data_IF_233299913973
#
_entry.id   IF_233299913973
#
_cell.length_a   1.000
_cell.length_b   1.000
_cell.length_c   1.000
_cell.angle_alpha   90.00
_cell.angle_beta   90.00
_cell.angle_gamma   90.00
#
_symmetry.space_group_name_H-M   'P 1'
#
loop_
_entity.id
_entity.type
_entity.pdbx_description
1 polymer ?
#
# COMPACT_ATOMS: atom_id res chain seq x y z
N UNK A 1 -48.61 4.15 -2.77
CA UNK A 1 -48.30 4.58 -4.50
C UNK A 1 -47.07 3.89 -4.62
N UNK A 2 -46.84 3.36 -5.19
CA UNK A 2 -45.59 2.60 -6.19
C UNK A 2 -44.79 4.18 -6.69
N UNK A 3 -43.70 4.34 -6.31
CA UNK A 3 -42.53 5.56 -6.50
C UNK A 3 -42.39 4.98 -8.28
N UNK A 4 -43.07 5.95 -9.06
CA UNK A 4 -42.20 5.72 -10.33
C UNK A 4 -40.95 5.91 -10.63
N UNK A 5 -40.28 4.72 -10.58
CA UNK A 5 -38.88 5.08 -11.23
C UNK A 5 -39.17 5.84 -12.70
N UNK A 6 -37.97 6.99 -12.02
CA UNK A 6 -37.47 7.47 -13.55
C UNK A 6 -36.08 7.33 -13.85
N UNK A 7 -37.01 5.97 -15.48
CA UNK A 7 -35.68 5.66 -16.41
C UNK A 7 -34.66 6.55 -16.52
N UNK A 8 -34.90 8.15 -17.29
CA UNK A 8 -34.20 8.54 -17.81
C UNK A 8 -33.33 9.00 -16.98
N UNK A 9 -33.36 9.16 -15.57
CA UNK A 9 -32.40 9.39 -14.48
C UNK A 9 -31.26 8.17 -14.37
N UNK A 10 -32.02 7.03 -14.61
CA UNK A 10 -30.96 5.92 -14.44
C UNK A 10 -30.31 6.05 -15.74
N UNK A 11 -30.64 5.67 -16.85
CA UNK A 11 -29.74 5.97 -18.37
C UNK A 11 -29.09 7.08 -18.58
N UNK A 12 -29.19 7.92 -17.96
CA UNK A 12 -28.11 9.41 -17.88
C UNK A 12 -26.82 9.31 -18.03
N UNK A 13 -26.22 7.98 -16.87
CA UNK A 13 -24.77 8.04 -16.68
C UNK A 13 -24.67 6.75 -17.07
N UNK A 14 -25.29 5.91 -18.21
CA UNK A 14 -25.11 5.24 -19.07
C UNK A 14 -24.32 5.43 -20.18
N UNK A 15 -23.31 4.76 -20.45
CA UNK A 15 -22.65 4.88 -22.12
C UNK A 15 -23.98 4.69 -23.23
N UNK A 16 -23.76 5.92 -24.20
CA UNK A 16 -24.32 5.25 -25.50
C UNK A 16 -24.03 3.65 -26.19
N UNK A 17 -24.91 3.37 -26.57
CA UNK A 17 -24.78 1.72 -26.90
C UNK A 17 -25.15 0.59 -26.03
N UNK A 18 -25.73 1.32 -24.80
CA UNK A 18 -26.16 0.41 -23.50
C UNK A 18 -27.70 -0.73 -24.05
N UNK A 19 -27.25 -1.45 -24.35
CA UNK A 19 -28.12 -2.37 -24.79
C UNK A 19 -29.68 -2.68 -23.76
N UNK A 20 -30.57 -2.33 -24.63
CA UNK A 20 -31.89 -2.09 -23.72
C UNK A 20 -33.47 -2.81 -24.26
N UNK A 21 -34.08 -3.02 -23.94
CA UNK A 21 -34.98 -3.95 -25.20
C UNK A 21 -36.65 -3.05 -24.72
N UNK A 22 -37.19 -2.98 -26.08
CA UNK A 22 -38.77 -2.58 -26.86
C UNK A 22 -39.56 -3.58 -26.19
N UNK A 23 -40.16 -3.75 -25.46
CA UNK A 23 -41.42 -5.24 -25.20
C UNK A 23 -42.33 -4.73 -25.98
N UNK A 24 -43.00 -3.80 -26.32
CA UNK A 24 -44.07 -3.56 -27.63
C UNK A 24 -43.41 -3.97 -29.31
N UNK A 25 -42.10 -3.46 -29.47
CA UNK A 25 -41.73 -4.23 -30.51
C UNK A 25 -41.15 -5.37 -30.62
N UNK A 26 -40.95 -5.72 -29.61
CA UNK A 26 -39.64 -7.43 -29.59
C UNK A 26 -38.79 -7.51 -29.96
N UNK A 27 -38.04 -6.27 -29.66
CA UNK A 27 -36.67 -5.83 -30.35
C UNK A 27 -35.78 -5.16 -29.20
N UNK A 28 -34.49 -5.64 -29.51
CA UNK A 28 -33.06 -4.90 -28.90
C UNK A 28 -32.87 -3.59 -28.88
N UNK A 29 -32.82 -2.59 -28.62
CA UNK A 29 -32.75 -1.02 -28.87
C UNK A 29 -31.31 -0.62 -28.44
N UNK A 30 -30.72 -0.12 -28.67
CA UNK A 30 -29.54 0.52 -28.22
C UNK A 30 -29.60 2.08 -27.84
N UNK A 31 -29.61 2.46 -26.26
CA UNK A 31 -29.41 3.75 -25.95
C UNK A 31 -28.28 4.99 -26.75
N UNK A 32 -29.11 5.76 -27.55
CA UNK A 32 -28.45 6.81 -28.11
C UNK A 32 -28.04 7.72 -26.73
N UNK A 33 -29.40 8.61 -26.52
CA UNK A 33 -28.86 9.25 -25.47
C UNK A 33 -30.22 9.77 -25.03
N UNK A 34 -30.02 10.93 -23.61
CA UNK A 34 -31.09 10.95 -22.96
C UNK A 34 -31.17 12.58 -22.76
N UNK A 35 -32.00 13.05 -23.66
CA UNK A 35 -31.73 14.75 -23.40
C UNK A 35 -33.60 15.58 -23.16
N UNK A 36 -33.18 16.68 -22.80
CA UNK A 36 -34.28 17.71 -21.79
C UNK A 36 -34.40 18.31 -23.09
N UNK A 37 -35.83 18.37 -22.82
CA UNK A 37 -36.08 19.80 -24.26
C UNK A 37 -37.11 20.85 -22.97
N UNK A 38 -38.05 21.56 -23.59
CA UNK A 38 -38.83 22.50 -23.66
C UNK A 38 -40.51 21.99 -22.65
N UNK A 39 -40.16 20.18 -23.31
CA UNK A 39 -41.65 19.90 -23.26
C UNK A 39 -41.17 18.43 -22.06
N UNK A 40 -40.02 18.49 -21.81
CA UNK A 40 -40.03 17.14 -20.67
C UNK A 40 -38.00 16.47 -21.07
N UNK A 41 -38.31 15.12 -20.33
CA UNK A 41 -37.07 14.48 -20.90
C UNK A 41 -37.55 13.27 -21.25
N UNK A 42 -36.36 13.09 -22.17
CA UNK A 42 -37.03 11.50 -23.37
C UNK A 42 -35.28 10.70 -23.17
N UNK A 43 -36.26 10.02 -23.55
CA UNK A 43 -34.52 8.46 -23.95
C UNK A 43 -34.57 8.44 -25.16
N UNK A 44 -33.69 8.44 -26.30
CA UNK A 44 -33.97 7.91 -27.40
C UNK A 44 -32.79 6.93 -27.87
N UNK A 45 -33.04 6.03 -28.21
CA UNK A 45 -32.55 4.57 -28.80
C UNK A 45 -32.56 4.49 -30.02
N UNK A 46 -31.72 3.59 -30.32
CA UNK A 46 -31.97 2.94 -31.77
C UNK A 46 -32.03 1.45 -32.39
N UNK A 47 -32.39 0.81 -33.23
CA UNK A 47 -31.95 -0.52 -33.59
C UNK A 47 -31.81 -0.24 -34.98
N UNK A 48 -31.07 -1.48 -35.26
CA UNK A 48 -30.26 -1.32 -36.82
C UNK A 48 -31.11 -3.21 -37.17
N UNK A 49 -31.73 -2.75 -38.45
CA UNK A 49 -32.66 -4.35 -38.97
C UNK A 49 -31.55 -4.66 -39.59
N UNK A 50 -32.26 -5.87 -40.08
CA UNK A 50 -31.71 -6.71 -41.06
C UNK A 50 -31.10 -6.29 -42.55
N UNK A 51 -31.40 -5.48 -42.56
CA UNK A 51 -30.99 -4.17 -44.31
C UNK A 51 -30.04 -3.69 -43.90
N UNK A 52 -29.41 -3.03 -42.69
CA UNK A 52 -28.82 -2.37 -41.88
C UNK A 52 -29.09 -0.98 -42.24
N UNK A 53 -30.71 -0.73 -42.04
CA UNK A 53 -31.02 0.41 -41.68
C UNK A 53 -31.37 1.30 -40.06
N UNK A 54 -30.51 2.14 -39.87
CA UNK A 54 -30.88 2.42 -38.28
C UNK A 54 -32.41 3.15 -38.16
N UNK A 55 -32.90 2.75 -36.89
CA UNK A 55 -34.60 3.15 -36.67
C UNK A 55 -34.32 4.03 -35.73
N UNK A 56 -34.89 4.67 -35.10
CA UNK A 56 -34.75 5.64 -33.98
C UNK A 56 -36.37 5.68 -33.20
N UNK A 57 -36.47 5.66 -31.97
CA UNK A 57 -36.90 5.48 -31.08
C UNK A 57 -36.92 6.22 -29.64
N UNK A 58 -38.37 7.08 -29.61
CA UNK A 58 -38.01 7.82 -27.97
C UNK A 58 -39.48 7.37 -27.72
N UNK A 59 -38.51 7.55 -26.15
CA UNK A 59 -39.54 7.03 -25.02
C UNK A 59 -39.27 8.16 -24.17
N UNK A 60 -40.59 8.27 -23.60
CA UNK A 60 -40.98 9.32 -22.02
C UNK A 60 -39.62 8.79 -21.25
N UNK A 61 -39.77 9.51 -20.08
CA UNK A 61 -38.64 9.83 -18.88
C UNK A 61 -39.45 8.62 -17.65
N UNK A 62 -40.57 8.06 -18.48
CA UNK A 62 -40.71 6.78 -17.76
C UNK A 62 -40.14 5.24 -17.93
N UNK A 63 -39.94 5.34 -19.77
CA UNK A 63 -39.84 4.03 -20.17
C UNK A 63 -41.18 3.67 -21.09
N UNK A 64 -42.01 4.61 -20.85
CA UNK A 64 -43.62 4.03 -21.89
C UNK A 64 -43.08 5.36 -23.27
N UNK A 65 -44.32 4.89 -24.16
CA UNK A 65 -44.28 5.64 -25.62
C UNK A 65 -44.00 6.98 -25.67
N UNK A 66 -43.63 8.42 -26.32
CA UNK A 66 -43.52 9.64 -25.93
C UNK A 66 -44.33 9.92 -25.92
N UNK A 67 -45.63 10.15 -26.57
CA UNK A 67 -47.07 10.17 -26.73
C UNK A 67 -47.80 10.20 -25.39
N UNK A 68 -47.54 8.90 -24.45
CA UNK A 68 -48.09 8.26 -23.62
C UNK A 68 -47.59 8.39 -22.43
N UNK A 69 -47.76 9.60 -21.44
CA UNK A 69 -46.93 9.72 -20.29
C UNK A 69 -47.79 8.98 -19.03
N UNK A 70 -48.54 8.29 -19.19
CA UNK A 70 -49.79 7.14 -18.51
C UNK A 70 -49.16 6.17 -18.51
N UNK A 71 -48.66 5.82 -19.47
CA UNK A 71 -48.87 4.03 -20.60
C UNK A 71 -47.86 2.81 -19.76
N UNK A 72 -48.16 1.93 -20.19
CA UNK A 72 -47.35 0.98 -19.58
C UNK A 72 -45.80 1.51 -20.10
N UNK A 73 -44.86 1.05 -19.34
CA UNK A 73 -43.44 0.82 -19.24
C UNK A 73 -43.18 -0.40 -20.49
N UNK A 74 -42.84 0.25 -21.52
CA UNK A 74 -42.48 -0.70 -22.61
C UNK A 74 -40.95 -0.52 -22.90
N UNK A 75 -40.11 0.49 -22.68
CA UNK A 75 -38.51 -0.10 -22.80
C UNK A 75 -38.16 -0.49 -21.12
N UNK A 76 -37.26 -1.62 -21.30
CA UNK A 76 -36.81 -2.47 -20.08
C UNK A 76 -35.44 -2.75 -20.36
N UNK A 77 -34.47 -2.76 -19.17
CA UNK A 77 -33.20 -3.43 -19.52
C UNK A 77 -32.71 -4.65 -20.29
N UNK A 78 -33.51 -5.10 -20.59
CA UNK A 78 -33.33 -6.39 -21.14
C UNK A 78 -34.67 -7.10 -21.46
N UNK A 79 -34.26 -8.64 -22.20
CA UNK A 79 -35.79 -9.11 -22.24
C UNK A 79 -35.62 -10.00 -21.17
N UNK A 80 -34.83 -10.16 -20.23
CA UNK A 80 -35.05 -11.12 -19.09
C UNK A 80 -35.39 -10.14 -18.13
N UNK A 81 -34.59 -9.13 -18.06
CA UNK A 81 -34.74 -8.17 -16.74
C UNK A 81 -35.04 -7.22 -17.02
N UNK A 82 -36.44 -6.97 -16.33
CA UNK A 82 -37.31 -5.95 -15.94
C UNK A 82 -37.66 -4.82 -14.91
N UNK A 83 -36.25 -4.82 -13.92
CA UNK A 83 -36.67 -4.16 -12.95
C UNK A 83 -35.21 -2.99 -12.94
N UNK A 84 -35.60 -2.02 -13.41
CA UNK A 84 -34.67 -0.67 -13.35
C UNK A 84 -34.01 -0.41 -12.17
N UNK A 85 -34.55 -0.71 -10.44
CA UNK A 85 -34.01 -0.60 -9.60
C UNK A 85 -32.68 -1.50 -9.33
N UNK A 86 -32.80 -2.66 -10.21
CA UNK A 86 -31.30 -3.26 -9.99
C UNK A 86 -30.62 -3.05 -11.37
N UNK A 87 -30.79 -2.81 -12.13
CA UNK A 87 -30.15 -2.22 -13.23
C UNK A 87 -29.52 -0.75 -12.70
N UNK A 88 -29.98 -0.51 -12.30
CA UNK A 88 -29.76 1.07 -11.35
C UNK A 88 -28.49 0.49 -10.36
N UNK A 89 -28.01 -0.16 -9.65
CA UNK A 89 -26.97 -0.75 -9.55
C UNK A 89 -25.27 -0.17 -10.24
N UNK A 90 -24.34 0.72 -9.14
CA UNK A 90 -23.58 1.25 -9.49
C UNK A 90 -22.39 0.57 -9.03
N UNK A 91 -21.14 0.08 -9.61
CA UNK A 91 -20.03 0.07 -8.88
C UNK A 91 -19.47 0.45 -7.27
N UNK A 92 -19.36 -0.33 -6.85
CA UNK A 92 -19.16 -0.18 -5.32
C UNK A 92 -20.57 -0.12 -4.37
N UNK A 93 -21.58 -0.47 -4.99
CA UNK A 93 -23.15 -0.93 -4.18
C UNK A 93 -22.70 -2.21 -3.17
N UNK A 94 -23.40 -2.33 -2.54
CA UNK A 94 -23.34 -3.26 -1.34
C UNK A 94 -24.69 -3.85 -1.26
N UNK A 95 -24.34 -5.36 -1.75
CA UNK A 95 -25.55 -5.99 -2.35
C UNK A 95 -25.85 -6.89 -1.11
N UNK A 96 -27.06 -7.19 -0.92
CA UNK A 96 -26.74 -8.41 0.49
C UNK A 96 -28.61 -9.92 -0.26
N UNK A 97 -27.83 -10.58 -0.32
CA UNK A 97 -29.01 -11.79 -0.44
C UNK A 97 -30.21 -12.01 -0.01
N UNK A 98 -30.93 -12.63 -0.44
CA UNK A 98 -32.79 -12.59 -0.17
C UNK A 98 -32.74 -13.47 1.32
N UNK A 99 -31.59 -14.31 1.30
CA UNK A 99 -31.61 -15.19 2.70
C UNK A 99 -30.79 -14.34 3.78
N UNK A 100 -29.85 -13.00 3.88
CA UNK A 100 -29.34 -12.06 4.46
C UNK A 100 -27.91 -12.46 4.74
N UNK A 101 -27.73 -13.76 3.89
CA UNK A 101 -26.32 -14.24 4.72
C UNK A 101 -24.96 -13.96 3.89
N UNK A 102 -24.96 -13.69 2.58
CA UNK A 102 -24.22 -13.11 1.85
C UNK A 102 -24.00 -11.50 1.49
N UNK A 103 -23.46 -10.71 1.48
CA UNK A 103 -23.19 -9.51 1.33
C UNK A 103 -21.76 -9.44 0.34
N UNK A 104 -22.18 -8.58 -1.16
CA UNK A 104 -21.34 -8.45 -1.76
C UNK A 104 -21.04 -6.99 -2.25
N UNK A 105 -20.03 -7.04 -2.79
CA UNK A 105 -19.78 -5.37 -3.32
C UNK A 105 -19.61 -5.12 -4.88
N UNK A 106 -21.04 -4.39 -5.64
CA UNK A 106 -21.28 -5.12 -7.25
C UNK A 106 -20.00 -4.36 -7.60
N UNK A 107 -19.85 -4.88 -8.58
CA UNK A 107 -18.46 -4.29 -9.86
C UNK A 107 -19.41 -4.00 -10.80
N UNK A 108 -20.03 -5.16 -11.87
CA UNK A 108 -20.43 -5.35 -12.90
C UNK A 108 -21.68 -6.32 -13.17
N UNK A 109 -22.33 -6.06 -14.22
CA UNK A 109 -23.17 -6.84 -14.88
C UNK A 109 -22.11 -8.05 -15.67
N UNK A 110 -22.87 -8.92 -15.51
CA UNK A 110 -21.81 -10.11 -16.49
C UNK A 110 -21.50 -10.19 -17.60
N UNK A 111 -22.79 -9.52 -18.16
CA UNK A 111 -23.87 -9.62 -19.82
C UNK A 111 -24.58 -8.62 -20.19
N UNK A 112 -25.16 -8.34 -21.05
CA UNK A 112 -26.35 -7.73 -21.68
C UNK A 112 -27.47 -8.46 -21.36
N UNK A 113 -28.14 -9.32 -20.59
CA UNK A 113 -28.96 -9.68 -20.50
C UNK A 113 -29.09 -9.28 -18.95
N UNK A 114 -28.45 -8.71 -17.97
CA UNK A 114 -28.27 -8.40 -16.75
C UNK A 114 -28.87 -8.93 -15.20
N UNK A 115 -29.15 -10.37 -15.78
CA UNK A 115 -29.29 -11.50 -14.72
C UNK A 115 -28.69 -11.81 -13.96
N UNK A 116 -26.89 -11.49 -14.37
CA UNK A 116 -25.98 -12.18 -13.30
C UNK A 116 -25.05 -10.91 -13.19
N UNK A 117 -24.23 -10.63 -12.17
CA UNK A 117 -23.40 -9.65 -11.87
C UNK A 117 -22.07 -10.92 -11.12
N UNK A 118 -20.89 -9.35 -11.65
CA UNK A 118 -19.42 -9.67 -10.33
C UNK A 118 -19.44 -8.64 -9.56
N UNK A 119 -19.36 -8.79 -8.54
CA UNK A 119 -18.47 -8.45 -7.31
C UNK A 119 -17.56 -9.18 -6.55
N UNK A 120 -17.02 -8.18 -5.69
CA UNK A 120 -15.92 -8.67 -4.55
C UNK A 120 -16.70 -9.26 -3.14
N UNK A 121 -16.00 -10.31 -2.86
CA UNK A 121 -16.92 -10.50 -1.37
C UNK A 121 -15.92 -11.17 -0.28
N UNK A 122 -15.71 -10.72 0.86
CA UNK A 122 -14.69 -10.58 2.03
C UNK A 122 -15.12 -11.64 2.67
N UNK A 123 -14.80 -12.99 2.70
CA UNK A 123 -15.02 -14.14 3.56
C UNK A 123 -14.15 -13.77 5.22
N UNK A 124 -14.73 -13.94 5.91
CA UNK A 124 -14.05 -14.55 7.34
C UNK A 124 -13.84 -15.94 7.52
N UNK A 125 -12.65 -16.43 6.93
CA UNK A 125 -12.35 -17.51 7.19
C UNK A 125 -11.26 -17.80 8.32
N UNK A 126 -10.89 -18.73 9.42
CA UNK A 126 -10.19 -19.46 10.17
C UNK A 126 -9.16 -20.08 9.41
N UNK A 127 -7.98 -20.18 9.36
CA UNK A 127 -7.05 -20.63 9.36
C UNK A 127 -6.64 -21.27 9.79
N UNK A 128 -5.46 -22.28 9.70
CA UNK A 128 -5.31 -23.26 10.51
C UNK A 128 -4.64 -23.40 11.91
N UNK A 129 -4.33 -22.24 12.12
CA UNK A 129 -3.48 -21.78 13.50
C UNK A 129 -4.85 -20.92 13.87
N UNK A 130 -6.31 -20.85 13.51
CA UNK A 130 -7.08 -19.87 14.36
C UNK A 130 -6.53 -18.50 14.17
N UNK A 131 -6.03 -18.08 12.87
CA UNK A 131 -5.83 -16.59 12.83
C UNK A 131 -6.54 -16.39 11.33
N UNK A 132 -7.02 -15.15 12.07
CA UNK A 132 -8.85 -15.15 10.45
C UNK A 132 -7.72 -14.70 9.34
N UNK A 133 -8.04 -15.53 8.60
CA UNK A 133 -7.65 -15.32 7.00
C UNK A 133 -8.52 -14.86 6.79
N UNK A 134 -8.66 -13.06 5.76
CA UNK A 134 -9.38 -12.91 5.05
C UNK A 134 -9.17 -12.99 3.04
N UNK A 135 -10.30 -13.95 3.08
CA UNK A 135 -9.87 -13.82 1.31
C UNK A 135 -11.06 -13.05 0.62
N UNK A 136 -10.49 -12.53 -0.21
CA UNK A 136 -10.92 -11.59 -1.10
C UNK A 136 -11.54 -12.45 -2.56
N UNK A 137 -12.68 -13.07 -3.14
CA UNK A 137 -12.48 -13.78 -4.18
C UNK A 137 -13.86 -12.77 -4.85
N UNK A 138 -14.07 -13.25 -6.75
CA UNK A 138 -14.84 -12.90 -6.93
C UNK A 138 -15.77 -13.73 -6.79
N UNK A 139 -17.45 -12.96 -7.13
CA UNK A 139 -18.69 -13.35 -6.57
C UNK A 139 -19.40 -13.43 -7.79
N UNK A 140 -19.93 -14.46 -8.45
CA UNK A 140 -20.70 -14.56 -9.65
C UNK A 140 -21.99 -14.69 -8.84
N UNK A 141 -23.06 -13.82 -8.98
CA UNK A 141 -24.14 -13.78 -8.70
C UNK A 141 -25.73 -13.77 -9.78
N UNK A 142 -27.11 -14.09 -9.01
CA UNK A 142 -27.56 -14.16 -10.12
C UNK A 142 -28.64 -12.76 -9.13
N UNK A 143 -29.18 -11.97 -10.14
CA UNK A 143 -29.41 -10.51 -9.75
C UNK A 143 -30.78 -10.91 -9.11
N UNK A 144 -31.76 -12.19 -9.32
CA UNK A 144 -32.69 -12.46 -8.83
C UNK A 144 -32.88 -12.90 -7.34
N UNK A 145 -31.52 -13.12 -6.78
CA UNK A 145 -31.42 -13.64 -5.42
C UNK A 145 -31.06 -12.21 -4.82
N UNK A 146 -30.40 -10.99 -4.82
CA UNK A 146 -29.88 -9.97 -4.50
C UNK A 146 -30.80 -8.86 -4.23
N UNK A 147 -30.86 -7.94 -3.53
CA UNK A 147 -31.54 -6.73 -3.61
C UNK A 147 -30.26 -5.96 -2.96
N UNK A 148 -29.83 -4.20 -3.00
CA UNK A 148 -29.40 -3.50 -2.79
C UNK A 148 -29.36 -3.32 -1.08
N UNK A 149 -28.67 -3.07 -0.67
CA UNK A 149 -28.53 -2.45 1.02
C UNK A 149 -29.02 -0.89 1.20
N UNK A 150 -29.53 -0.69 2.20
CA UNK A 150 -29.44 0.36 1.97
C UNK A 150 -28.33 1.37 2.88
N UNK A 151 -28.11 2.40 2.44
CA UNK A 151 -26.67 3.32 2.76
C UNK A 151 -26.06 2.90 4.04
N UNK A 152 -26.62 3.16 4.84
CA UNK A 152 -26.37 3.22 6.65
C UNK A 152 -25.78 1.47 6.37
N UNK A 153 -26.27 0.05 6.33
CA UNK A 153 -25.88 -0.40 6.62
C UNK A 153 -24.63 -1.40 5.50
N UNK A 154 -24.59 -1.09 4.33
CA UNK A 154 -24.06 -0.81 3.37
C UNK A 154 -22.44 0.05 3.84
N UNK A 155 -22.38 1.35 4.72
CA UNK A 155 -21.38 1.76 5.31
C UNK A 155 -20.43 0.73 6.64
N UNK A 156 -21.58 0.66 6.99
CA UNK A 156 -21.33 -0.26 8.61
C UNK A 156 -20.50 -1.28 7.58
N UNK A 157 -20.75 -2.26 6.91
CA UNK A 157 -20.34 -3.31 6.22
C UNK A 157 -18.99 -2.97 5.60
N UNK A 158 -18.60 -1.90 4.96
CA UNK A 158 -17.54 -1.55 4.20
C UNK A 158 -16.68 -1.25 5.27
N UNK A 159 -17.05 -0.32 6.52
CA UNK A 159 -16.36 -0.30 7.72
C UNK A 159 -15.84 -1.07 8.30
N UNK A 160 -16.21 -2.28 8.78
CA UNK A 160 -16.08 -3.71 9.06
C UNK A 160 -15.13 -4.38 8.45
N UNK A 161 -15.04 -4.46 7.10
CA UNK A 161 -14.27 -4.60 6.14
C UNK A 161 -12.75 -4.17 6.41
N UNK A 162 -12.81 -2.65 6.32
CA UNK A 162 -11.78 -1.40 6.43
C UNK A 162 -10.80 -1.86 7.86
N UNK A 163 -12.19 -1.50 8.34
CA UNK A 163 -11.30 -1.93 10.03
C UNK A 163 -10.68 -3.68 10.65
N UNK A 164 -10.56 -4.36 9.61
CA UNK A 164 -10.37 -5.75 9.85
C UNK A 164 -9.36 -6.32 8.66
N UNK A 165 -8.94 -5.61 7.41
CA UNK A 165 -8.05 -5.80 6.68
C UNK A 165 -7.17 -4.48 6.69
N UNK A 166 -7.33 -3.24 8.16
CA UNK A 166 -6.59 -2.47 8.13
C UNK A 166 -6.35 -1.28 7.01
N UNK A 167 -7.49 -0.96 6.36
CA UNK A 167 -6.84 -0.54 5.11
C UNK A 167 -8.26 -0.22 4.35
N UNK A 168 -8.04 0.94 3.76
CA UNK A 168 -9.71 1.39 2.72
C UNK A 168 -10.11 0.86 1.59
N UNK A 169 -11.50 0.61 1.38
CA UNK A 169 -11.62 0.31 0.26
C UNK A 169 -11.39 1.20 -1.49
N UNK A 170 -10.85 1.22 -1.94
CA UNK A 170 -10.47 1.96 -3.11
C UNK A 170 -12.05 1.55 -4.28
N UNK A 171 -12.45 2.73 -4.06
CA UNK A 171 -14.08 2.87 -4.72
C UNK A 171 -14.03 2.19 -6.33
N UNK A 172 -12.56 2.44 -7.15
CA UNK A 172 -12.85 2.10 -8.66
C UNK A 172 -12.13 0.88 -8.68
N UNK A 173 -11.30 0.40 -7.89
CA UNK A 173 -10.44 -0.85 -8.09
C UNK A 173 -11.21 -1.93 -7.25
N UNK A 174 -11.76 -1.53 -5.73
CA UNK A 174 -12.70 -2.55 -5.28
C UNK A 174 -11.83 -3.35 -4.01
N UNK A 175 -10.24 -3.04 -3.95
CA UNK A 175 -9.50 -3.67 -3.49
C UNK A 175 -9.18 -2.70 -2.38
N UNK A 176 -8.85 -3.24 -1.30
CA UNK A 176 -8.38 -2.88 0.20
C UNK A 176 -7.18 -1.97 0.29
N UNK A 177 -6.91 -0.74 0.01
CA UNK A 177 -5.54 -0.12 0.29
C UNK A 177 -5.19 -0.01 1.47
N UNK A 178 -4.23 -0.76 1.98
CA UNK A 178 -3.58 -0.40 3.21
C UNK A 178 -2.76 0.76 3.51
N UNK A 179 -2.71 1.67 4.22
CA UNK A 179 -2.34 2.78 4.31
C UNK A 179 -0.59 2.38 4.28
N UNK A 180 0.36 2.93 3.83
CA UNK A 180 1.42 2.73 3.81
C UNK A 180 2.16 3.75 4.81
N UNK A 181 2.95 3.21 5.73
CA UNK A 181 3.64 3.30 6.80
C UNK A 181 4.43 4.73 6.21
N UNK A 182 3.89 5.88 7.04
CA UNK A 182 5.06 7.16 6.87
C UNK A 182 6.09 6.63 7.17
N UNK A 183 7.05 6.94 6.21
CA UNK A 183 8.67 6.51 7.25
C UNK A 183 9.51 7.87 7.13
N UNK A 184 10.22 8.51 8.05
CA UNK A 184 10.94 9.57 7.98
C UNK A 184 12.04 9.16 7.96
N UNK A 185 12.94 10.31 7.43
CA UNK A 185 14.38 10.35 7.03
C UNK A 185 15.30 9.85 8.51
N UNK A 186 16.00 9.37 8.38
CA UNK A 186 16.25 8.36 9.02
C UNK A 186 15.84 7.12 10.30
N UNK A 187 14.06 6.87 9.85
CA UNK A 187 13.81 5.31 10.33
C UNK A 187 14.91 4.48 9.57
N UNK A 188 14.81 3.08 10.42
CA UNK A 188 15.54 2.08 9.73
C UNK A 188 14.23 1.18 9.79
N UNK A 189 14.56 0.26 8.07
CA UNK A 189 13.56 -0.42 8.16
C UNK A 189 14.32 -1.45 7.53
N UNK A 190 12.97 -2.17 7.13
CA UNK A 190 12.98 -3.73 6.31
C UNK A 190 12.19 -3.03 4.99
N UNK A 191 13.26 -3.83 4.33
CA UNK A 191 12.95 -3.65 2.33
C UNK A 191 12.80 -4.85 1.96
N UNK A 192 11.21 -5.46 1.63
CA UNK A 192 11.20 -6.66 0.92
C UNK A 192 10.93 -6.47 -0.86
N UNK A 193 11.79 -6.97 -1.04
CA UNK A 193 11.57 -7.08 -2.59
C UNK A 193 11.96 -8.30 -3.07
N UNK A 194 10.75 -8.76 -3.70
CA UNK A 194 10.51 -10.26 -4.10
C UNK A 194 11.19 -11.40 -3.65
N UNK A 195 10.51 -11.28 -2.37
CA UNK A 195 10.76 -12.20 -0.90
C UNK A 195 12.74 -12.05 -0.24
N UNK A 196 12.68 -11.33 -0.53
CA UNK A 196 14.44 -11.28 0.09
C UNK A 196 14.31 -9.73 1.02
N UNK A 197 14.66 -9.76 2.00
CA UNK A 197 14.36 -8.77 2.70
C UNK A 197 16.01 -8.07 2.87
N UNK A 198 16.18 -6.63 3.05
CA UNK A 198 17.03 -6.02 2.68
C UNK A 198 16.56 -5.01 4.30
N UNK A 199 17.99 -4.49 5.06
CA UNK A 199 17.65 -3.53 6.27
C UNK A 199 18.14 -2.24 5.74
N UNK A 200 17.40 -1.15 6.19
CA UNK A 200 17.93 0.15 5.10
C UNK A 200 17.69 1.35 6.46
N UNK A 201 18.37 2.30 5.80
CA UNK A 201 18.28 3.80 7.07
C UNK A 201 17.80 4.37 5.69
N UNK A 202 16.26 4.86 6.09
CA UNK A 202 15.60 5.49 4.89
C UNK A 202 15.67 7.04 4.64
N UNK A 203 15.87 7.51 3.57
CA UNK A 203 16.04 8.60 3.67
C UNK A 203 14.83 9.53 2.69
N UNK A 204 14.20 9.10 1.70
CA UNK A 204 13.17 10.01 1.24
C UNK A 204 12.63 8.90 0.08
N UNK A 205 11.43 9.56 -0.40
CA UNK A 205 9.87 8.65 -1.07
C UNK A 205 9.90 9.80 -2.38
N UNK A 206 10.29 9.14 -3.43
CA UNK A 206 9.78 10.28 -4.66
C UNK A 206 9.20 8.85 -5.93
N UNK A 207 8.25 9.81 -6.70
CA UNK A 207 7.20 9.27 -7.63
C UNK A 207 8.12 8.05 -7.89
N UNK A 208 8.82 7.64 -8.15
CA UNK A 208 9.39 6.43 -8.73
C UNK A 208 10.77 5.78 -7.79
N UNK A 209 10.78 6.58 -7.03
CA UNK A 209 12.17 5.88 -6.30
C UNK A 209 11.90 6.45 -5.02
N UNK A 210 12.68 5.21 -3.83
CA UNK A 210 13.06 5.11 -2.84
C UNK A 210 14.34 5.54 -2.36
N UNK A 211 14.68 6.63 -1.52
CA UNK A 211 16.19 7.25 -1.67
C UNK A 211 16.47 6.13 0.28
N UNK A 212 17.74 5.91 0.23
CA UNK A 212 18.31 5.16 1.36
C UNK A 212 19.89 5.39 1.42
N UNK A 213 20.15 6.23 3.08
CA UNK A 213 21.62 6.45 3.67
C UNK A 213 22.28 5.07 3.07
N UNK A 214 21.87 3.98 3.83
CA UNK A 214 22.34 2.72 3.63
C UNK A 214 21.51 1.38 3.16
N UNK A 215 22.05 0.35 2.71
CA UNK A 215 21.37 -0.78 2.44
C UNK A 215 22.23 -1.97 3.06
N UNK A 216 21.75 -2.92 3.78
CA UNK A 216 22.07 -4.09 4.10
C UNK A 216 21.57 -4.67 3.35
N UNK A 217 22.10 -5.53 2.25
CA UNK A 217 21.41 -6.38 1.39
C UNK A 217 21.28 -7.87 2.35
N UNK A 218 20.54 -9.28 1.87
CA UNK A 218 20.58 -10.12 2.20
C UNK A 218 22.03 -11.08 2.27
N UNK A 219 22.79 -10.94 0.92
CA UNK A 219 23.93 -11.38 1.24
C UNK A 219 25.22 -10.92 1.35
N UNK A 220 24.37 -9.94 2.64
CA UNK A 220 25.68 -9.45 3.43
C UNK A 220 26.66 -7.73 3.03
N UNK A 221 26.00 -7.45 1.54
CA UNK A 221 26.83 -6.48 1.07
C UNK A 221 26.01 -5.52 1.49
N UNK A 222 27.16 -4.28 1.56
CA UNK A 222 26.67 -2.95 2.03
C UNK A 222 26.26 -1.90 1.11
N UNK A 223 25.46 -1.04 0.95
CA UNK A 223 25.31 -0.11 -0.20
C UNK A 223 25.20 0.99 0.79
N UNK A 224 25.44 1.68 0.05
CA UNK A 224 25.25 3.52 0.64
C UNK A 224 25.28 4.36 -0.21
N UNK A 225 24.33 5.16 -0.12
CA UNK A 225 23.68 5.95 -1.08
C UNK A 225 22.88 5.41 -2.23
N UNK A 226 22.31 4.28 -2.25
CA UNK A 226 21.62 3.89 -3.19
C UNK A 226 19.91 4.17 -3.40
N UNK A 227 19.78 5.00 -3.83
CA UNK A 227 17.69 4.90 -4.82
C UNK A 227 17.82 3.64 -5.10
N UNK A 228 16.64 3.17 -5.00
CA UNK A 228 15.56 1.61 -5.31
C UNK A 228 14.44 2.37 -6.27
N UNK A 229 14.04 1.76 -7.38
CA UNK A 229 13.20 2.33 -7.95
C UNK A 229 11.56 1.36 -7.85
N UNK A 230 11.05 1.84 -7.38
CA UNK A 230 9.30 1.26 -7.01
C UNK A 230 8.55 0.67 -7.68
N UNK A 231 8.84 0.97 -8.97
CA UNK A 231 7.90 0.42 -10.28
C UNK A 231 8.42 -1.30 -10.95
N UNK A 232 9.89 -1.63 -9.90
CA UNK A 232 10.36 -2.73 -10.54
C UNK A 232 10.10 -4.29 -9.35
N UNK A 233 8.99 -3.94 -8.75
CA UNK A 233 8.56 -5.20 -8.13
C UNK A 233 7.42 -4.71 -6.99
N UNK A 234 6.84 -5.87 -6.58
CA UNK A 234 5.91 -5.60 -5.32
C UNK A 234 7.04 -5.33 -4.19
N UNK A 235 7.73 -4.02 -3.73
CA UNK A 235 8.66 -3.40 -2.80
C UNK A 235 6.66 -2.89 -1.17
N UNK A 236 7.72 -4.03 -0.45
CA UNK A 236 7.37 -3.56 1.52
C UNK A 236 7.66 -2.92 1.81
N UNK A 237 7.64 -2.25 2.44
CA UNK A 237 8.64 -1.49 3.67
C UNK A 237 7.70 -1.73 5.17
N UNK A 238 8.38 -1.95 6.18
CA UNK A 238 8.11 -2.03 7.29
C UNK A 238 9.20 -1.73 8.50
N UNK A 239 8.54 -0.94 9.60
CA UNK A 239 10.08 -0.99 9.97
C UNK A 239 10.68 -1.86 10.70
N UNK A 240 12.14 -1.74 10.44
CA UNK A 240 13.10 -3.08 11.51
C UNK A 240 12.54 -3.23 12.48
N UNK A 241 12.96 -4.52 12.88
CA UNK A 241 13.01 -5.13 14.41
C UNK A 241 14.17 -4.88 14.78
N UNK A 242 14.41 -4.77 16.13
CA UNK A 242 15.93 -4.28 16.81
C UNK A 242 16.78 -5.12 16.64
N UNK A 243 16.79 -6.94 16.20
CA UNK A 243 17.84 -7.56 15.76
C UNK A 243 18.24 -6.84 14.52
N UNK A 244 17.17 -6.70 13.51
CA UNK A 244 17.58 -6.19 11.80
C UNK A 244 18.68 -4.87 11.85
N UNK A 245 18.10 -4.08 13.35
CA UNK A 245 18.89 -2.57 13.47
C UNK A 245 20.21 -3.13 13.50
N UNK A 246 20.26 -4.02 14.66
CA UNK A 246 21.76 -4.28 15.13
C UNK A 246 22.79 -4.94 14.15
N UNK A 247 21.89 -5.70 13.25
CA UNK A 247 22.37 -6.47 12.55
C UNK A 247 22.84 -4.86 10.78
N UNK A 248 22.46 -4.27 10.54
CA UNK A 248 23.05 -2.97 9.99
C UNK A 248 23.74 -2.16 10.49
N UNK A 249 23.87 -1.71 11.96
CA UNK A 249 24.91 -1.48 13.02
C UNK A 249 26.31 -2.02 12.80
N UNK A 250 25.96 -3.32 13.35
CA UNK A 250 27.39 -4.39 12.92
C UNK A 250 28.06 -4.10 11.62
N UNK A 251 27.33 -4.37 10.53
CA UNK A 251 27.49 -4.13 8.91
C UNK A 251 28.06 -2.83 9.40
N UNK A 252 27.90 -2.00 9.15
CA UNK A 252 28.39 -0.48 9.54
C UNK A 252 29.51 -0.51 9.83
N UNK A 253 29.88 -0.94 11.29
CA UNK A 253 30.83 -0.75 11.89
C UNK A 253 31.71 -1.44 11.24
N UNK A 254 31.51 -2.86 11.00
CA UNK A 254 32.78 -3.72 10.21
C UNK A 254 33.51 -3.38 8.93
N UNK A 255 32.57 -1.91 7.79
CA UNK A 255 33.18 -1.48 7.21
C UNK A 255 33.48 -0.08 7.13
N UNK A 256 33.77 0.14 8.78
CA UNK A 256 34.50 1.44 9.58
C UNK A 256 33.37 2.55 9.11
N UNK A 257 32.09 2.32 9.15
CA UNK A 257 31.21 3.40 9.36
C UNK A 257 30.25 3.57 10.42
N UNK A 258 29.45 4.34 10.75
CA UNK A 258 28.44 4.16 11.82
C UNK A 258 27.48 5.30 11.42
N UNK A 259 26.10 5.41 11.81
CA UNK A 259 25.27 6.47 11.69
C UNK A 259 24.91 7.28 12.41
N UNK A 260 25.01 8.57 12.39
CA UNK A 260 24.97 9.63 13.21
C UNK A 260 23.49 10.06 12.98
N UNK A 261 22.57 9.65 13.85
CA UNK A 261 20.88 9.72 13.91
C UNK A 261 20.69 11.29 13.90
N UNK A 262 21.60 12.21 14.68
CA UNK A 262 21.21 13.35 14.99
C UNK A 262 21.56 14.48 13.84
N UNK A 263 22.35 14.12 12.90
CA UNK A 263 23.31 14.76 11.87
C UNK A 263 22.32 13.93 10.18
N UNK A 264 21.94 13.06 10.50
CA UNK A 264 21.41 11.77 9.56
C UNK A 264 22.01 11.71 8.69
N UNK A 265 23.54 11.02 8.64
CA UNK A 265 24.91 11.23 7.89
C UNK A 265 25.38 9.74 8.21
N UNK A 266 25.90 9.00 6.92
CA UNK A 266 26.95 8.01 7.86
C UNK A 266 28.24 8.69 7.94
N UNK A 267 29.16 7.80 8.89
CA UNK A 267 30.47 9.25 9.11
C UNK A 267 31.43 7.73 9.55
N UNK A 268 32.54 8.26 8.71
CA UNK A 268 33.58 7.32 9.45
C UNK A 268 33.80 6.96 10.44
N UNK A 269 34.28 5.89 10.92
CA UNK A 269 34.33 5.54 12.41
C UNK A 269 36.13 6.01 12.10
N UNK A 270 36.96 6.70 12.98
CA UNK A 270 38.02 6.64 13.16
C UNK A 270 38.69 5.36 13.34
N UNK A 271 40.18 5.01 12.73
CA UNK A 271 39.92 3.56 12.43
C UNK A 271 40.47 2.98 14.06
N UNK A 272 40.06 1.98 14.31
CA UNK A 272 40.77 1.71 15.83
C UNK A 272 42.33 0.78 15.71
N UNK A 273 43.02 2.27 16.03
CA UNK A 273 44.74 2.15 15.32
C UNK A 273 45.21 0.77 15.91
N UNK A 274 45.28 -0.23 15.33
CA UNK A 274 46.02 -1.26 16.06
C UNK A 274 47.60 -0.46 16.62
N UNK A 275 47.67 -0.83 18.11
CA UNK A 275 48.98 -0.81 18.30
C UNK A 275 50.10 -1.96 18.03
N UNK A 276 51.16 -1.84 17.54
CA UNK A 276 52.11 -3.21 17.35
C UNK A 276 53.16 -2.49 17.76
N UNK A 277 53.49 -3.62 18.40
CA UNK A 277 55.31 -3.70 18.79
C UNK A 277 56.00 -2.32 19.01
N UNK A 278 57.07 -1.57 19.16
CA UNK A 278 57.20 -0.36 19.34
C UNK A 278 56.85 0.59 19.25
N UNK A 279 55.58 0.79 19.10
CA UNK A 279 54.88 2.39 18.46
C UNK A 279 55.05 3.21 19.83
N UNK A 280 54.99 4.48 19.03
CA UNK A 280 54.98 4.87 20.36
C UNK A 280 53.70 5.74 21.00
N UNK A 281 53.15 5.79 22.07
CA UNK A 281 52.50 5.76 22.80
C UNK A 281 51.81 6.73 23.78
N UNK A 282 50.96 7.34 24.06
CA UNK A 282 50.45 8.16 25.24
C UNK A 282 50.27 7.19 25.94
N UNK A 283 50.42 7.22 27.39
CA UNK A 283 49.61 6.39 28.36
C UNK A 283 49.32 7.39 29.67
N UNK A 284 48.50 6.35 30.37
CA UNK A 284 48.03 6.90 31.92
C UNK A 284 47.30 5.78 32.51
N UNK A 285 48.11 6.00 34.33
CA UNK A 285 46.64 4.72 35.17
C UNK A 285 45.69 4.93 35.31
N UNK A 286 44.75 6.26 35.46
CA UNK A 286 43.41 7.07 35.68
C UNK A 286 43.52 7.84 34.54
N UNK A 287 42.00 8.10 35.27
CA UNK A 287 41.48 9.36 33.65
C UNK A 287 41.69 10.29 34.31
N UNK A 288 42.06 10.52 35.57
CA UNK A 288 42.81 12.16 36.68
C UNK A 288 44.16 12.29 35.68
N UNK A 289 44.99 11.40 35.27
CA UNK A 289 46.29 11.32 35.52
C UNK A 289 46.56 12.12 33.80
N UNK A 290 47.69 12.91 34.22
CA UNK A 290 48.49 13.04 32.79
C UNK A 290 48.85 12.32 31.85
N UNK A 291 48.78 12.44 30.44
CA UNK A 291 48.97 11.58 29.44
C UNK A 291 51.07 11.88 29.05
N UNK A 292 51.66 10.48 29.88
CA UNK A 292 52.65 10.04 29.28
C UNK A 292 53.41 9.54 28.53
N UNK A 293 54.09 9.71 27.75
CA UNK A 293 54.99 8.98 26.42
C UNK A 293 56.06 7.80 26.90
N UNK A 294 55.30 6.75 25.90
CA UNK A 294 55.81 5.76 26.24
C UNK A 294 56.43 4.68 25.02
N UNK A 295 56.60 3.42 24.68
CA UNK A 295 56.89 2.95 23.87
C UNK A 295 55.63 1.41 23.92
N UNK A 296 54.59 0.93 23.35
CA UNK A 296 53.71 -0.03 23.28
C UNK A 296 54.20 -1.34 23.00
N UNK A 297 54.56 -2.33 23.88
CA UNK A 297 54.99 -3.83 23.77
C UNK A 297 53.91 -4.75 23.33
N UNK A 298 52.42 -4.78 24.11
CA UNK A 298 51.69 -5.42 23.69
C UNK A 298 50.54 -5.63 24.33
N UNK A 299 49.54 -6.12 24.00
CA UNK A 299 48.10 -6.31 25.30
C UNK A 299 48.60 -7.49 26.19
N UNK A 300 48.25 -7.01 27.46
CA UNK A 300 48.19 -8.24 28.88
C UNK A 300 45.94 -8.23 28.53
N UNK A 301 45.79 -9.57 28.17
CA UNK A 301 44.39 -9.52 28.71
C UNK A 301 44.12 -10.62 29.44
N UNK A 302 43.13 -10.71 30.49
CA UNK A 302 42.68 -11.23 31.20
C UNK A 302 40.75 -11.23 31.04
N UNK A 303 39.74 -12.36 31.91
CA UNK A 303 38.69 -12.28 31.77
C UNK A 303 38.15 -11.12 32.20
N UNK A 304 38.79 -10.37 33.21
CA UNK A 304 38.68 -9.59 34.14
C UNK A 304 39.26 -8.00 34.14
N UNK A 305 40.47 -7.81 32.98
CA UNK A 305 41.03 -6.38 32.61
C UNK A 305 42.00 -6.57 31.85
N UNK A 306 41.74 -5.47 30.98
CA UNK A 306 42.56 -5.16 29.85
C UNK A 306 43.84 -4.23 30.14
N UNK A 307 45.42 -4.64 30.31
CA UNK A 307 46.50 -3.91 30.36
C UNK A 307 47.40 -3.57 29.35
N UNK A 308 47.71 -2.61 29.04
CA UNK A 308 48.66 -2.32 27.40
C UNK A 308 49.78 -1.87 28.59
N UNK A 309 50.72 -3.21 28.11
CA UNK A 309 52.11 -3.35 28.57
C UNK A 309 53.00 -2.41 27.57
N UNK A 310 53.56 -1.54 28.17
CA UNK A 310 54.97 -0.80 27.59
C UNK A 310 56.16 -1.15 28.24
N UNK A 311 57.16 -0.61 27.40
CA UNK A 311 58.90 -0.36 27.64
C UNK A 311 58.95 -0.18 29.49
N UNK A 312 58.49 0.80 29.79
CA UNK A 312 58.09 1.37 31.30
C UNK A 312 56.63 1.04 32.25
N UNK A 313 56.24 -0.40 32.12
CA UNK A 313 55.19 -0.35 33.08
C UNK A 313 54.03 -1.05 32.38
N UNK A 314 52.78 -1.19 33.23
CA UNK A 314 51.80 -2.01 32.82
C UNK A 314 50.76 -0.75 32.64
N UNK A 315 49.93 -0.47 32.24
CA UNK A 315 48.77 0.64 32.21
C UNK A 315 47.15 0.37 31.93
N UNK A 316 46.76 1.36 32.10
CA UNK A 316 44.98 1.12 32.07
C UNK A 316 44.77 1.92 30.83
N UNK A 317 45.04 2.69 30.46
CA UNK A 317 44.94 3.72 29.49
C UNK A 317 46.36 3.65 28.37
N UNK A 318 45.46 3.44 27.04
CA UNK A 318 47.03 3.91 26.08
C UNK A 318 46.47 4.45 24.90
N UNK A 319 47.16 5.26 24.10
CA UNK A 319 46.42 5.77 22.93
C UNK A 319 47.63 5.94 21.98
N UNK A 320 47.61 6.35 20.83
CA UNK A 320 48.86 6.11 19.67
C UNK A 320 49.20 7.80 20.19
N UNK A 321 50.63 7.85 19.75
CA UNK A 321 51.54 9.41 20.10
C UNK A 321 51.07 10.29 18.87
N UNK A 322 50.90 9.35 17.65
CA UNK A 322 50.96 10.40 16.40
C UNK A 322 49.27 10.46 16.68
N UNK A 323 48.76 11.78 15.81
CA UNK A 323 47.75 12.57 16.05
C UNK A 323 47.11 12.80 17.66
N UNK A 324 48.10 12.53 18.79
CA UNK A 324 47.69 12.62 19.53
C UNK A 324 48.60 13.75 20.92
N UNK A 325 49.65 14.24 20.15
CA UNK A 325 50.77 14.91 20.55
C UNK A 325 50.53 15.69 21.41
N UNK A 326 49.36 16.66 21.60
CA UNK A 326 48.76 17.64 22.34
C UNK A 326 48.07 17.37 23.82
N UNK A 327 48.18 16.13 23.85
CA UNK A 327 47.73 15.48 25.46
C UNK A 327 48.48 15.10 26.04
N UNK A 328 49.82 15.39 25.37
CA UNK A 328 51.24 14.94 26.15
C UNK A 328 51.11 15.74 27.46
N UNK A 329 51.47 15.64 28.96
CA UNK A 329 51.35 16.10 30.06
C UNK A 329 50.07 17.27 30.34
N UNK A 330 48.76 16.36 29.68
CA UNK A 330 47.55 16.86 29.65
C UNK A 330 46.56 15.98 30.49
N UNK A 331 45.56 16.47 31.22
CA UNK A 331 44.40 15.58 32.03
C UNK A 331 43.08 15.06 30.92
N UNK A 332 43.23 15.67 29.57
CA UNK A 332 42.52 15.53 28.51
C UNK A 332 41.89 14.84 28.33
N UNK A 333 40.78 13.78 27.78
CA UNK A 333 40.70 12.80 26.81
C UNK A 333 40.47 13.47 25.25
N UNK A 334 40.88 12.04 24.59
CA UNK A 334 40.66 12.33 23.23
C UNK A 334 39.30 12.64 22.89
N UNK A 335 39.52 14.37 22.23
CA UNK A 335 37.88 14.84 21.67
C UNK A 335 37.33 13.44 20.65
N UNK A 336 36.38 13.18 20.86
CA UNK A 336 35.47 12.05 20.08
C UNK A 336 35.25 11.81 18.75
#
# INVERSE_FOLDING_TARGET
>A
MEEKINVAEILKDKSQGTKLYDLLRNIDVELDKVHTTDVGTYIECTSTNEVGSTLLFDYSKLGTEKCWLEGLRILLPSKEMRDWAKFSWKKGDVLVSNDGKCKVIFERFDDDTYTSFVGKYYVECYGKNDELQDYEEEHYGDTVNYTKESEEAAQTYIKTIEERLGGKINRETLEVEKPQPEFKDGDIVALVVRKCTHIAIFQSRQEAYIGFHAVLCQNDELLLEKPFREDVGDIELRLATDSEKQQLFDALAKEGEAWDSEKKIIIELKPKVELKPFDKVLVRQRETEEWGANIFSHIYKTDEYLDYVCIHGTWEFCIPYIGNESLLGTTKDVEG
#
